data_IF_895010638628
#
_entry.id   IF_895010638628
#
_cell.length_a   1.000
_cell.length_b   1.000
_cell.length_c   1.000
_cell.angle_alpha   90.00
_cell.angle_beta   90.00
_cell.angle_gamma   90.00
#
_symmetry.space_group_name_H-M   'P 1'
#
loop_
_entity.id
_entity.type
_entity.pdbx_description
1 polymer ?
#
# COMPACT_ATOMS: atom_id res chain seq x y z
N UNK A 1 26.67 30.61 -5.13
CA UNK A 1 25.78 30.80 -4.53
C UNK A 1 25.02 29.98 -5.49
N UNK A 2 25.10 28.36 -5.51
CA UNK A 2 24.29 27.59 -5.87
C UNK A 2 22.75 27.92 -5.32
N UNK A 3 21.55 27.99 -6.44
CA UNK A 3 20.38 28.28 -5.73
C UNK A 3 19.96 26.89 -4.62
N UNK A 4 19.27 27.18 -3.74
CA UNK A 4 18.46 25.92 -2.73
C UNK A 4 17.78 25.70 -3.77
N UNK A 5 17.86 23.76 -3.85
CA UNK A 5 16.71 23.32 -4.28
C UNK A 5 15.56 23.32 -3.67
N UNK A 6 14.07 23.52 -3.61
CA UNK A 6 13.52 23.89 -2.80
C UNK A 6 12.62 22.74 -2.96
N UNK A 7 12.76 21.98 -4.02
CA UNK A 7 12.08 20.70 -4.41
C UNK A 7 12.47 19.51 -3.60
N UNK A 8 13.44 19.44 -2.31
CA UNK A 8 13.57 18.32 -1.81
C UNK A 8 13.01 19.01 -0.65
N UNK A 9 12.31 19.90 -0.11
CA UNK A 9 11.11 20.31 0.78
C UNK A 9 10.05 19.90 0.78
N UNK A 10 9.75 19.59 -0.01
CA UNK A 10 8.18 19.51 -1.03
C UNK A 10 7.20 18.50 -0.55
N UNK A 11 7.87 17.36 -0.90
CA UNK A 11 7.58 16.20 -0.06
C UNK A 11 8.31 14.88 -0.49
N UNK A 12 9.44 14.62 0.99
CA UNK A 12 10.34 13.48 0.86
C UNK A 12 9.33 11.96 -0.27
N UNK A 13 10.46 11.82 -0.83
CA UNK A 13 10.43 10.38 -1.09
C UNK A 13 10.15 9.36 0.25
N UNK A 14 9.25 8.70 -0.08
CA UNK A 14 8.95 7.14 0.89
C UNK A 14 9.95 6.22 0.74
N UNK A 15 10.70 5.66 2.04
CA UNK A 15 11.76 5.01 2.26
C UNK A 15 11.03 3.61 2.59
N UNK A 16 11.37 2.70 1.56
CA UNK A 16 11.21 1.40 2.17
C UNK A 16 12.45 0.16 2.42
N UNK A 17 12.43 0.32 3.27
CA UNK A 17 13.43 -1.02 3.45
C UNK A 17 12.99 -2.21 3.26
N UNK A 18 13.77 -3.44 2.79
CA UNK A 18 13.72 -4.64 2.08
C UNK A 18 14.59 -5.61 2.51
N UNK A 19 14.99 -5.93 3.49
CA UNK A 19 16.40 -6.88 3.81
C UNK A 19 18.06 -5.86 3.17
N UNK A 20 18.59 -5.87 2.79
CA UNK A 20 19.68 -4.84 2.86
C UNK A 20 19.54 -3.58 1.58
N UNK A 21 18.30 -3.69 0.42
CA UNK A 21 17.80 -2.82 0.34
C UNK A 21 16.85 -1.54 0.74
N UNK A 22 17.09 -0.70 -0.19
CA UNK A 22 16.04 0.47 0.51
C UNK A 22 15.34 1.11 -0.86
N UNK A 23 14.03 1.22 -1.00
CA UNK A 23 13.53 1.25 -2.01
C UNK A 23 12.76 3.17 -1.94
N UNK A 24 13.21 3.88 -3.05
CA UNK A 24 12.79 5.13 -2.89
C UNK A 24 11.44 5.55 -3.48
N UNK A 25 10.46 5.35 -3.19
CA UNK A 25 9.04 5.60 -3.72
C UNK A 25 8.72 7.36 -3.48
N UNK A 26 8.64 7.47 -4.99
CA UNK A 26 8.52 9.38 -5.50
C UNK A 26 6.91 9.82 -4.30
N UNK A 27 6.72 10.73 -4.33
CA UNK A 27 5.82 11.13 -4.09
C UNK A 27 4.56 11.31 -5.14
N UNK A 28 3.63 11.22 -4.75
CA UNK A 28 2.00 10.65 -6.09
C UNK A 28 2.02 11.71 -6.48
N UNK A 29 2.39 11.96 -8.21
CA UNK A 29 1.39 13.05 -8.69
C UNK A 29 -0.17 13.22 -8.97
N UNK A 30 -0.94 14.48 -8.33
CA UNK A 30 -2.03 14.45 -8.01
C UNK A 30 -2.98 13.27 -9.12
N UNK A 31 -2.54 13.31 -10.78
CA UNK A 31 -2.97 12.02 -11.13
C UNK A 31 -3.25 10.58 -10.88
N UNK A 32 -1.65 10.72 -9.88
CA UNK A 32 -1.53 8.76 -9.66
C UNK A 32 -2.56 9.23 -7.91
N UNK A 33 -2.41 10.28 -7.53
CA UNK A 33 -2.99 10.23 -5.83
C UNK A 33 -4.47 10.24 -6.05
N UNK A 34 -4.93 10.13 -7.21
CA UNK A 34 -6.48 9.79 -7.07
C UNK A 34 -6.62 8.07 -7.51
N UNK A 35 -5.89 7.60 -7.86
CA UNK A 35 -5.89 6.39 -7.99
C UNK A 35 -5.49 5.12 -6.79
N UNK A 36 -4.33 6.24 -5.88
CA UNK A 36 -3.91 5.75 -4.60
C UNK A 36 -5.14 6.04 -3.07
N UNK A 37 -5.69 6.95 -3.77
CA UNK A 37 -7.05 7.17 -2.29
C UNK A 37 -7.94 6.22 -3.20
N UNK A 38 -8.50 5.86 -4.39
CA UNK A 38 -9.55 4.68 -4.39
C UNK A 38 -8.91 3.73 -4.28
N UNK A 39 -7.62 2.97 -4.50
CA UNK A 39 -6.84 1.90 -3.86
C UNK A 39 -7.33 1.94 -2.25
N UNK A 40 -7.06 2.97 -1.56
CA UNK A 40 -7.33 2.79 -0.31
C UNK A 40 -8.84 2.47 0.08
N UNK A 41 -9.34 3.23 -0.72
CA UNK A 41 -10.68 2.78 -0.27
C UNK A 41 -11.14 1.57 -0.10
N UNK A 42 -10.80 0.90 -1.58
CA UNK A 42 -10.74 -0.65 -1.13
C UNK A 42 -10.19 -1.61 -0.61
N UNK A 43 -9.03 -0.96 0.02
CA UNK A 43 -8.15 -1.69 0.41
C UNK A 43 -8.36 -2.04 2.18
N UNK A 44 -9.68 -0.34 2.55
CA UNK A 44 -9.89 -0.82 4.12
C UNK A 44 -11.11 -1.47 3.98
N UNK A 45 -12.29 -1.25 2.51
CA UNK A 45 -13.19 -2.45 2.57
C UNK A 45 -12.91 -4.25 2.57
N UNK A 46 -11.96 -4.61 1.57
CA UNK A 46 -11.40 -5.76 1.77
C UNK A 46 -10.50 -5.86 3.30
N UNK A 47 -10.36 -5.41 3.67
CA UNK A 47 -9.59 -5.46 5.18
C UNK A 47 -10.70 -5.66 6.24
N UNK A 48 -12.23 -5.65 5.51
CA UNK A 48 -12.96 -5.23 6.69
C UNK A 48 -13.23 -4.48 7.48
N UNK A 49 -11.70 -3.22 7.24
CA UNK A 49 -12.23 -1.89 8.61
C UNK A 49 -13.18 -1.32 8.23
N UNK A 50 -13.52 -1.06 7.09
CA UNK A 50 -15.07 -0.26 6.97
C UNK A 50 -15.81 -1.29 5.80
N UNK A 51 -17.30 -1.17 6.58
CA UNK A 51 -18.38 -2.29 6.09
C UNK A 51 -19.15 -0.96 5.15
N UNK A 52 -19.55 -1.81 4.45
CA UNK A 52 -20.33 -1.28 2.98
C UNK A 52 -19.41 -1.49 1.52
N UNK A 53 -20.66 -0.89 0.58
CA UNK A 53 -20.52 -1.53 -0.61
C UNK A 53 -19.01 0.51 -0.80
N UNK A 54 -18.22 -0.37 -2.38
CA UNK A 54 -17.22 0.85 -2.92
C UNK A 54 -18.34 1.54 -3.74
N UNK A 55 -18.47 2.18 -3.59
CA UNK A 55 -18.91 3.83 -4.05
C UNK A 55 -18.58 4.03 -5.80
N UNK A 56 -19.86 3.72 -6.50
CA UNK A 56 -19.73 3.86 -8.09
C UNK A 56 -18.49 4.65 -9.18
N UNK A 57 -18.34 5.57 -7.68
CA UNK A 57 -17.42 6.45 -8.53
C UNK A 57 -15.94 6.08 -8.39
N UNK A 58 -15.75 5.38 -7.20
CA UNK A 58 -14.48 4.32 -6.66
C UNK A 58 -14.15 3.98 -7.35
N UNK A 59 -15.38 2.75 -7.84
CA UNK A 59 -15.13 1.62 -8.73
C UNK A 59 -14.80 2.45 -10.19
N UNK A 60 -15.07 3.36 -11.08
CA UNK A 60 -15.13 3.85 -12.07
C UNK A 60 -13.16 3.97 -12.09
N UNK A 61 -12.79 4.79 -10.76
CA UNK A 61 -11.37 4.78 -10.55
C UNK A 61 -11.21 3.87 -10.48
N UNK A 62 -11.07 2.90 -10.00
CA UNK A 62 -10.48 1.61 -9.78
C UNK A 62 -10.04 1.05 -11.38
N UNK A 63 -11.16 0.80 -12.20
CA UNK A 63 -11.25 0.52 -13.35
C UNK A 63 -10.39 1.10 -14.44
N UNK A 64 -10.08 2.02 -14.21
CA UNK A 64 -8.55 3.02 -14.76
C UNK A 64 -7.33 2.12 -14.40
N UNK A 65 -7.32 1.53 -13.45
CA UNK A 65 -6.34 1.32 -13.05
C UNK A 65 -6.26 -0.38 -13.57
N UNK A 66 -4.73 -0.33 -14.30
CA UNK A 66 -4.54 -1.30 -15.56
C UNK A 66 -3.62 -2.63 -15.09
N UNK A 67 -4.15 -4.20 -15.06
CA UNK A 67 -2.75 -4.77 -14.68
C UNK A 67 -2.40 -5.21 -13.99
N UNK A 68 -0.94 -5.05 -13.87
CA UNK A 68 0.11 -4.85 -12.64
C UNK A 68 -0.01 -3.59 -12.16
N UNK A 69 -0.27 -2.55 -12.55
CA UNK A 69 -0.22 -1.02 -12.42
C UNK A 69 -0.56 -0.86 -10.26
N UNK A 70 0.85 -0.44 -10.02
CA UNK A 70 0.65 -0.33 -8.53
C UNK A 70 0.88 1.07 -8.22
N UNK A 71 -0.41 2.26 -7.79
CA UNK A 71 -0.05 3.49 -7.90
C UNK A 71 0.20 3.64 -6.41
N UNK A 72 0.47 2.75 -5.42
CA UNK A 72 1.37 3.59 -4.27
C UNK A 72 2.34 3.40 -4.68
N UNK A 73 3.37 2.01 -5.25
CA UNK A 73 4.79 2.20 -5.38
C UNK A 73 5.46 3.15 -6.75
N UNK A 74 4.14 3.41 -7.46
CA UNK A 74 4.54 3.53 -8.53
C UNK A 74 5.62 2.89 -9.83
N UNK A 75 6.80 3.89 -10.37
CA UNK A 75 7.69 3.09 -11.06
C UNK A 75 8.97 2.06 -10.59
N UNK A 76 8.66 2.55 -8.88
CA UNK A 76 9.25 1.15 -7.90
C UNK A 76 8.82 -0.01 -8.08
N UNK A 77 7.78 -0.41 -8.36
CA UNK A 77 7.10 -1.78 -8.34
C UNK A 77 7.67 -2.51 -9.55
N UNK A 78 7.74 -1.83 -10.89
CA UNK A 78 9.19 -2.49 -11.68
C UNK A 78 10.50 -2.68 -11.28
N UNK A 79 10.81 -2.01 -10.62
CA UNK A 79 12.75 -1.88 -9.85
C UNK A 79 12.36 -3.13 -8.92
N UNK A 80 11.02 -3.65 -8.19
CA UNK A 80 11.36 -4.67 -7.09
C UNK A 80 10.88 -5.97 -8.35
N UNK A 81 10.58 -5.45 -9.12
CA UNK A 81 10.22 -7.11 -9.99
C UNK A 81 11.38 -7.54 -10.42
N UNK A 82 12.09 -6.51 -11.29
CA UNK A 82 13.65 -6.18 -11.57
C UNK A 82 14.45 -7.09 -10.80
N UNK A 83 14.42 -6.54 -9.31
CA UNK A 83 15.38 -7.29 -8.60
C UNK A 83 14.78 -8.99 -8.00
N UNK A 84 13.85 -9.06 -8.66
CA UNK A 84 13.21 -10.58 -7.90
C UNK A 84 12.55 -10.61 -6.69
N UNK A 85 12.05 -9.36 -6.21
CA UNK A 85 10.95 -9.40 -5.37
C UNK A 85 9.91 -10.36 -5.53
N UNK A 86 9.62 -11.46 -4.62
CA UNK A 86 8.42 -12.18 -4.88
C UNK A 86 6.91 -11.32 -4.58
N UNK A 87 6.06 -11.36 -5.31
CA UNK A 87 5.04 -11.20 -5.51
C UNK A 87 3.76 -10.38 -4.75
N UNK A 88 3.96 -11.42 -3.61
CA UNK A 88 3.27 -11.31 -2.48
C UNK A 88 3.64 -9.87 -1.46
N UNK A 89 5.28 -10.11 -1.06
CA UNK A 89 6.06 -9.16 -0.85
C UNK A 89 6.00 -7.61 -1.29
N UNK A 90 5.52 -7.46 -3.02
CA UNK A 90 5.27 -6.64 -3.51
C UNK A 90 3.80 -5.76 -3.33
N UNK A 91 2.49 -6.83 -3.23
CA UNK A 91 1.29 -6.68 -2.77
C UNK A 91 1.59 -5.84 -1.50
N UNK A 92 2.14 -6.34 -0.47
CA UNK A 92 1.91 -5.77 1.05
C UNK A 92 2.56 -4.52 1.12
N UNK A 93 3.91 -4.64 0.16
CA UNK A 93 4.58 -3.28 -0.23
C UNK A 93 3.32 -2.32 -0.45
N UNK A 94 3.01 -2.16 -1.67
CA UNK A 94 1.67 -1.72 -2.54
C UNK A 94 0.73 -1.18 -1.43
N UNK A 95 0.37 -2.18 -0.80
CA UNK A 95 -0.88 -1.58 0.56
C UNK A 95 0.25 -0.88 1.54
N UNK A 96 0.79 -1.05 1.77
CA UNK A 96 1.59 -0.36 2.87
C UNK A 96 1.79 1.61 1.98
N UNK A 97 2.56 1.80 0.91
CA UNK A 97 2.67 2.86 0.60
C UNK A 97 1.55 3.27 0.30
N UNK A 98 0.20 3.01 -0.40
CA UNK A 98 -1.05 3.29 -0.28
C UNK A 98 -1.56 3.75 0.68
N UNK A 99 -1.24 3.21 2.17
CA UNK A 99 -1.86 3.66 3.03
C UNK A 99 -0.88 4.77 3.75
N UNK A 100 0.28 4.61 3.22
CA UNK A 100 1.24 6.15 4.08
C UNK A 100 1.06 7.09 3.00
N UNK A 101 0.31 7.38 1.82
CA UNK A 101 0.60 8.35 1.26
C UNK A 101 -1.35 8.84 1.03
N UNK A 102 -1.81 8.51 1.65
CA UNK A 102 -3.45 8.34 2.01
C UNK A 102 -3.72 8.76 3.31
N UNK A 103 -3.29 7.87 4.76
CA UNK A 103 -3.45 8.23 6.08
C UNK A 103 -2.04 8.63 6.93
N UNK A 104 -1.04 8.72 6.35
CA UNK A 104 0.07 8.93 7.16
C UNK A 104 0.69 7.53 7.42
N UNK A 105 1.99 8.06 8.24
CA UNK A 105 2.97 6.93 8.55
C UNK A 105 2.66 6.18 9.60
N UNK A 106 1.77 6.57 10.83
CA UNK A 106 1.23 5.69 11.63
C UNK A 106 0.37 4.90 11.64
N UNK A 107 -0.72 5.55 10.60
CA UNK A 107 -1.56 4.50 10.25
C UNK A 107 -1.32 3.27 9.22
N UNK A 108 -0.14 3.42 8.30
CA UNK A 108 0.31 2.65 7.44
C UNK A 108 1.34 1.74 8.63
N UNK A 109 1.99 2.10 9.50
CA UNK A 109 3.13 1.46 10.12
C UNK A 109 2.00 0.17 11.25
N UNK A 110 1.22 0.81 11.60
CA UNK A 110 -0.36 -0.01 12.10
C UNK A 110 -0.38 -1.02 11.28
N UNK A 111 -0.94 -0.83 9.88
CA UNK A 111 -1.76 -1.68 9.36
C UNK A 111 -0.50 -2.51 8.70
N UNK A 112 0.68 -2.55 8.20
CA UNK A 112 2.06 -3.09 7.89
C UNK A 112 2.25 -4.52 9.10
N UNK A 113 2.28 -3.81 10.13
CA UNK A 113 2.40 -4.82 11.26
C UNK A 113 1.27 -5.94 11.31
N UNK A 114 -0.36 -5.84 10.92
CA UNK A 114 -0.52 -6.55 11.01
C UNK A 114 -0.88 -7.50 9.30
N UNK A 115 -0.30 -6.64 8.56
CA UNK A 115 -0.10 -7.75 6.68
C UNK A 115 1.02 -8.42 6.92
N UNK A 116 1.77 -8.05 8.07
CA UNK A 116 3.53 -8.78 8.17
C UNK A 116 3.11 -10.11 9.19
N UNK A 117 2.37 -9.84 10.03
CA UNK A 117 1.96 -11.02 10.75
C UNK A 117 1.85 -12.01 10.53
N UNK A 118 2.67 -13.36 11.12
CA UNK A 118 2.30 -14.29 10.90
C UNK A 118 0.87 -15.08 10.77
N UNK A 119 -0.27 -15.28 9.71
CA UNK A 119 -1.24 -15.52 10.00
C UNK A 119 -1.04 -16.20 11.06
N UNK A 120 -1.54 -16.73 11.83
CA UNK A 120 -1.86 -18.46 12.99
C UNK A 120 -3.48 -18.72 12.31
N UNK A 121 -2.51 -19.67 11.58
CA UNK A 121 -3.42 -21.29 10.76
C UNK A 121 -3.65 -21.65 12.33
N UNK A 122 -5.10 -20.77 13.03
CA UNK A 122 -6.22 -21.33 13.77
C UNK A 122 -6.75 -22.61 13.48
N UNK A 123 -6.69 -23.65 13.16
CA UNK A 123 -7.47 -24.77 12.84
C UNK A 123 -8.99 -24.71 13.64
N UNK A 124 -10.15 -24.57 12.46
CA UNK A 124 -11.13 -24.95 12.51
C UNK A 124 -11.43 -26.41 13.43
N UNK A 125 -11.16 -26.07 14.99
CA UNK A 125 -11.13 -27.35 15.69
C UNK A 125 -10.98 -27.36 17.26
N UNK A 126 -12.07 -26.81 17.61
CA UNK A 126 -12.00 -27.10 19.43
C UNK A 126 -14.15 -27.14 19.00
N UNK A 127 -14.08 -28.10 19.77
CA UNK A 127 -15.65 -28.45 19.64
C UNK A 127 -16.06 -27.60 21.31
N UNK A 128 -17.10 -26.82 21.26
CA UNK A 128 -17.92 -26.28 22.51
C UNK A 128 -17.78 -27.09 23.26
N UNK A 129 -17.05 -26.72 25.04
CA UNK A 129 -17.90 -27.81 25.71
C UNK A 129 -19.39 -27.64 25.95
N UNK A 130 -19.74 -28.68 25.80
CA UNK A 130 -21.06 -29.18 26.01
C UNK A 130 -21.56 -28.35 28.02
N UNK A 131 -22.20 -27.89 27.92
CA UNK A 131 -23.11 -27.69 29.56
C UNK A 131 -23.97 -28.58 29.82
#
# INVERSE_FOLDING_TARGET
MSAVDFSEWVAPDLKMPLGDRTYSVPAPSVRRARKIIAAAVRAEVNLGIVKGEIPDEITEILDTIRGVERPGLGPVAQQMTDDDVAIETIDRMEYYAVFYWTRGKEYADALATVLWAPRVSGEAGAPAPKA
#
